data_IF_444532657861
#
_entry.id   IF_444532657861
#
_cell.length_a   1.000
_cell.length_b   1.000
_cell.length_c   1.000
_cell.angle_alpha   90.00
_cell.angle_beta   90.00
_cell.angle_gamma   90.00
#
_symmetry.space_group_name_H-M   'P 1'
#
loop_
_entity.id
_entity.type
_entity.pdbx_description
1 polymer ?
#
# COMPACT_ATOMS: atom_id res chain seq x y z
N UNK A 1 -13.32 -36.11 -46.11
CA UNK A 1 -14.39 -36.72 -46.21
C UNK A 1 -15.64 -36.24 -44.97
N UNK A 2 -16.00 -35.01 -45.30
CA UNK A 2 -16.92 -34.30 -45.63
C UNK A 2 -17.37 -34.21 -44.16
N UNK A 3 -18.86 -33.27 -43.33
CA UNK A 3 -18.97 -32.17 -44.62
C UNK A 3 -19.98 -31.42 -42.86
N UNK A 4 -19.76 -29.71 -42.94
CA UNK A 4 -20.35 -29.22 -42.03
C UNK A 4 -21.99 -29.23 -42.89
N UNK A 5 -23.40 -28.28 -42.23
CA UNK A 5 -23.50 -27.37 -41.48
C UNK A 5 -24.60 -27.20 -40.69
N UNK A 6 -25.63 -25.82 -40.41
CA UNK A 6 -26.44 -25.85 -39.19
C UNK A 6 -27.70 -25.21 -39.67
N UNK A 7 -28.48 -25.34 -38.82
CA UNK A 7 -29.63 -24.78 -38.74
C UNK A 7 -30.78 -24.04 -37.55
N UNK A 8 -30.58 -23.20 -38.00
CA UNK A 8 -31.66 -21.99 -37.43
C UNK A 8 -32.90 -21.80 -37.40
N UNK A 9 -33.56 -21.22 -36.85
CA UNK A 9 -34.90 -20.46 -36.44
C UNK A 9 -36.44 -21.32 -36.21
N UNK A 10 -36.81 -21.03 -35.66
CA UNK A 10 -38.12 -20.24 -35.79
C UNK A 10 -38.97 -19.76 -34.23
N UNK A 11 -39.69 -18.89 -34.25
CA UNK A 11 -40.90 -18.22 -33.32
C UNK A 11 -42.12 -18.56 -34.02
N UNK A 12 -42.51 -18.80 -32.91
CA UNK A 12 -44.36 -18.33 -32.76
C UNK A 12 -45.15 -17.95 -32.09
N UNK A 13 -45.69 -16.94 -32.48
CA UNK A 13 -46.79 -16.38 -31.64
C UNK A 13 -48.42 -17.12 -32.08
N UNK A 14 -48.94 -16.78 -30.15
CA UNK A 14 -50.65 -16.69 -30.76
C UNK A 14 -50.93 -16.02 -29.54
N UNK A 15 -51.88 -15.33 -30.27
CA UNK A 15 -53.20 -14.57 -29.36
C UNK A 15 -54.44 -15.35 -29.18
N UNK A 16 -55.10 -14.73 -27.97
CA UNK A 16 -56.47 -15.13 -28.26
C UNK A 16 -56.76 -14.51 -26.41
N UNK A 17 -57.37 -13.88 -25.22
CA UNK A 17 -58.83 -13.19 -26.27
C UNK A 17 -59.23 -12.64 -24.81
N UNK A 18 -59.73 -11.34 -25.01
CA UNK A 18 -59.92 -10.94 -24.00
C UNK A 18 -61.77 -11.59 -23.05
N UNK A 19 -61.75 -10.83 -21.94
CA UNK A 19 -63.26 -10.55 -21.59
C UNK A 19 -63.06 -10.11 -19.82
N UNK A 20 -63.63 -9.12 -19.59
CA UNK A 20 -63.76 -7.97 -17.95
C UNK A 20 -63.89 -8.73 -16.94
N UNK A 21 -63.14 -8.77 -15.63
CA UNK A 21 -64.12 -8.66 -14.24
C UNK A 21 -63.79 -7.27 -13.68
N UNK A 22 -65.15 -6.86 -13.25
CA UNK A 22 -64.99 -5.60 -12.04
C UNK A 22 -63.70 -5.65 -10.92
N UNK A 23 -64.14 -4.80 -10.20
CA UNK A 23 -62.59 -5.05 -9.09
C UNK A 23 -63.65 -5.00 -7.65
N UNK A 24 -63.13 -6.08 -6.41
CA UNK A 24 -63.56 -6.43 -5.19
C UNK A 24 -63.07 -5.06 -4.77
N UNK A 25 -63.68 -4.40 -3.88
CA UNK A 25 -63.27 -3.66 -3.14
C UNK A 25 -62.23 -2.94 -1.85
N UNK A 26 -61.83 -2.25 -1.66
CA UNK A 26 -60.95 -1.32 -0.96
C UNK A 26 -61.32 -2.08 0.65
N UNK A 27 -60.40 -2.79 1.33
CA UNK A 27 -59.64 -2.84 2.18
C UNK A 27 -59.11 -1.80 2.87
N UNK A 28 -58.89 -1.14 4.04
CA UNK A 28 -58.19 0.34 4.38
C UNK A 28 -56.93 -0.40 5.01
N UNK A 29 -56.33 0.41 4.75
CA UNK A 29 -54.83 0.46 4.89
C UNK A 29 -54.54 0.91 6.53
N UNK A 30 -53.57 0.02 7.05
CA UNK A 30 -53.30 -0.20 8.51
C UNK A 30 -52.23 1.10 8.41
N UNK A 31 -52.74 1.86 9.29
CA UNK A 31 -51.76 3.38 9.84
C UNK A 31 -50.31 3.76 10.13
N UNK A 32 -49.71 4.04 9.07
CA UNK A 32 -48.54 4.45 9.85
C UNK A 32 -47.68 4.26 10.63
N UNK A 33 -46.75 3.33 10.32
CA UNK A 33 -45.81 2.92 11.22
C UNK A 33 -44.68 3.68 11.03
N UNK A 34 -44.15 4.46 12.40
CA UNK A 34 -43.51 5.38 12.11
C UNK A 34 -42.47 5.13 11.71
N UNK A 35 -42.15 6.06 11.14
CA UNK A 35 -40.44 5.86 10.19
C UNK A 35 -39.30 6.06 11.59
N UNK A 36 -38.55 4.83 11.50
CA UNK A 36 -37.36 4.23 12.48
C UNK A 36 -36.23 5.07 11.81
N UNK A 37 -35.64 6.18 12.46
CA UNK A 37 -34.67 7.16 12.17
C UNK A 37 -33.17 6.20 11.82
N UNK A 38 -33.46 5.03 12.01
CA UNK A 38 -31.93 4.05 11.78
C UNK A 38 -31.85 3.47 10.29
N UNK A 39 -32.95 3.57 9.61
CA UNK A 39 -33.10 2.93 8.15
C UNK A 39 -32.33 4.00 7.14
N UNK A 40 -31.28 4.98 7.55
CA UNK A 40 -30.93 5.59 6.30
C UNK A 40 -29.37 5.35 6.19
N UNK A 41 -29.19 4.66 4.78
CA UNK A 41 -27.62 4.51 4.37
C UNK A 41 -27.01 5.48 4.80
N UNK A 42 -25.52 4.91 4.44
CA UNK A 42 -23.98 6.01 5.18
C UNK A 42 -24.47 7.50 4.60
N UNK A 43 -24.23 8.72 4.74
CA UNK A 43 -25.00 10.03 4.52
C UNK A 43 -23.15 10.13 3.87
N UNK A 44 -23.85 10.40 2.68
CA UNK A 44 -22.23 10.85 1.37
C UNK A 44 -21.74 12.57 2.20
N UNK A 45 -20.46 12.51 2.62
CA UNK A 45 -19.56 13.43 2.67
C UNK A 45 -18.11 13.83 1.30
N UNK A 46 -19.25 15.06 0.45
CA UNK A 46 -18.54 15.04 0.05
C UNK A 46 -17.70 16.66 -0.42
N UNK A 47 -17.76 17.55 0.75
CA UNK A 47 -17.01 18.60 0.96
C UNK A 47 -16.62 18.05 2.70
N UNK A 48 -15.66 18.97 2.76
CA UNK A 48 -14.83 19.34 3.87
C UNK A 48 -16.06 19.82 4.89
N UNK A 49 -16.45 19.64 6.38
CA UNK A 49 -17.23 20.57 7.65
C UNK A 49 -16.95 22.05 7.19
N UNK A 50 -15.47 22.34 6.91
CA UNK A 50 -15.10 23.73 6.79
C UNK A 50 -14.87 24.64 5.72
N UNK A 51 -14.83 23.57 4.57
CA UNK A 51 -14.84 24.36 3.27
C UNK A 51 -13.56 23.22 2.84
N UNK A 52 -13.35 23.46 1.40
CA UNK A 52 -12.21 23.44 1.21
C UNK A 52 -11.01 24.26 1.06
N UNK A 53 -10.06 24.78 2.00
CA UNK A 53 -8.72 25.56 2.20
C UNK A 53 -7.95 25.53 0.63
N UNK A 54 -7.37 27.22 0.73
CA UNK A 54 -6.15 26.97 -0.42
C UNK A 54 -5.37 26.48 -0.27
N UNK A 55 -4.34 26.37 -1.18
CA UNK A 55 -2.94 25.79 -0.44
C UNK A 55 -2.20 26.47 -0.23
N UNK A 56 -1.44 26.63 1.23
CA UNK A 56 -0.26 26.94 1.67
C UNK A 56 0.82 27.08 0.88
N UNK A 57 0.99 27.95 0.54
CA UNK A 57 2.53 28.00 -0.56
C UNK A 57 3.28 29.44 -0.35
N UNK A 58 3.25 30.05 0.97
CA UNK A 58 3.96 31.61 1.34
C UNK A 58 4.28 31.11 2.24
N UNK A 59 5.81 31.46 2.89
CA UNK A 59 6.16 31.66 3.90
C UNK A 59 5.12 32.19 5.04
N UNK A 60 4.63 33.30 4.73
CA UNK A 60 3.14 33.78 5.62
C UNK A 60 2.27 32.75 5.79
N UNK A 61 1.62 32.65 4.81
CA UNK A 61 0.59 31.67 4.92
C UNK A 61 0.70 30.04 6.08
N UNK A 62 2.40 29.88 5.53
CA UNK A 62 2.89 28.73 6.80
C UNK A 62 2.78 29.58 7.80
N UNK A 63 3.10 30.44 8.52
CA UNK A 63 3.33 30.88 9.89
C UNK A 63 2.18 31.19 10.64
N UNK A 64 0.79 31.70 9.66
CA UNK A 64 -0.44 31.62 10.14
C UNK A 64 -0.85 30.12 10.24
N UNK A 65 -0.27 29.12 9.40
CA UNK A 65 -1.11 27.79 9.63
C UNK A 65 -0.59 27.57 10.97
N UNK A 66 0.81 27.52 11.64
CA UNK A 66 1.57 27.41 12.97
C UNK A 66 1.12 27.77 13.77
N UNK A 67 0.46 29.09 14.04
CA UNK A 67 0.05 29.92 14.78
C UNK A 67 -0.99 29.62 15.17
N UNK A 68 -2.17 28.90 14.07
CA UNK A 68 -3.54 28.11 14.25
C UNK A 68 -3.21 26.46 15.13
N UNK A 69 -2.17 25.61 14.80
CA UNK A 69 -2.19 24.64 15.18
C UNK A 69 -1.54 24.62 16.00
N UNK A 70 -0.61 25.89 16.78
CA UNK A 70 -0.02 25.76 17.85
C UNK A 70 -1.22 26.26 19.43
N UNK A 71 -1.87 27.15 18.59
CA UNK A 71 -3.21 27.18 19.61
C UNK A 71 -4.09 26.02 19.55
N UNK A 72 -4.40 24.96 18.58
CA UNK A 72 -5.11 23.70 18.74
C UNK A 72 -4.88 22.79 19.91
N UNK A 73 -5.78 21.88 19.81
CA UNK A 73 -5.61 20.75 20.69
C UNK A 73 -6.28 19.50 20.48
N UNK A 74 -5.79 18.31 21.20
CA UNK A 74 -5.78 16.97 20.45
C UNK A 74 -4.80 16.54 19.44
N UNK A 75 -5.29 15.08 19.13
CA UNK A 75 -4.58 14.84 18.20
C UNK A 75 -4.29 15.39 16.60
N UNK A 76 -3.34 15.66 15.95
CA UNK A 76 -3.26 16.14 14.50
C UNK A 76 -3.69 14.88 13.42
N UNK A 77 -4.47 15.20 12.75
CA UNK A 77 -4.49 13.82 11.45
C UNK A 77 -3.38 14.44 10.55
N UNK A 78 -2.85 13.60 9.82
CA UNK A 78 -1.83 13.87 8.60
C UNK A 78 -2.55 12.76 7.10
N UNK A 79 -2.31 13.12 6.09
CA UNK A 79 -2.12 12.61 4.75
C UNK A 79 -0.93 13.07 3.97
N UNK A 80 -0.01 12.56 3.04
CA UNK A 80 0.34 13.10 1.82
C UNK A 80 0.29 12.04 0.64
N UNK A 81 -0.13 13.40 -0.15
CA UNK A 81 0.10 12.82 -1.89
C UNK A 81 1.06 13.11 -2.47
N UNK A 82 1.50 11.56 -3.32
CA UNK A 82 2.47 11.45 -3.91
C UNK A 82 2.56 11.45 -5.63
N UNK A 83 3.37 11.88 -6.23
CA UNK A 83 3.34 11.66 -7.88
C UNK A 83 3.68 10.37 -8.44
N UNK A 84 3.93 8.99 -8.01
CA UNK A 84 4.31 7.97 -8.14
C UNK A 84 4.64 7.29 -9.55
N UNK A 85 3.63 7.47 -9.97
CA UNK A 85 3.35 7.08 -11.70
C UNK A 85 3.19 8.08 -12.54
N UNK A 86 3.89 9.13 -12.28
CA UNK A 86 4.57 10.44 -13.19
C UNK A 86 5.91 10.82 -12.61
N UNK A 87 5.71 11.04 -11.59
CA UNK A 87 7.84 11.68 -10.87
C UNK A 87 8.49 9.98 -10.76
N UNK A 88 9.63 10.24 -10.78
CA UNK A 88 11.29 9.15 -10.34
C UNK A 88 10.77 9.59 -8.92
N UNK A 89 10.98 11.01 -8.12
CA UNK A 89 10.79 11.23 -7.05
C UNK A 89 9.82 10.89 -5.88
N UNK A 90 9.76 9.99 -4.76
CA UNK A 90 8.74 9.58 -3.92
C UNK A 90 8.17 11.27 -3.17
N UNK A 91 8.87 12.13 -3.10
CA UNK A 91 8.26 13.06 -2.49
C UNK A 91 6.99 13.54 -2.11
N UNK A 92 6.59 14.22 -0.82
CA UNK A 92 5.04 14.70 -0.89
C UNK A 92 4.64 16.18 -2.18
N UNK A 93 4.32 15.98 -2.91
CA UNK A 93 3.89 17.46 -3.04
C UNK A 93 1.97 18.23 -2.51
N UNK A 94 1.84 17.58 -1.58
CA UNK A 94 0.68 17.96 -0.85
C UNK A 94 0.89 17.19 0.57
N UNK A 95 0.57 18.23 1.94
CA UNK A 95 0.62 17.41 3.16
C UNK A 95 -0.76 18.21 3.35
N UNK A 96 -1.64 17.39 3.53
CA UNK A 96 -2.67 17.36 4.39
C UNK A 96 -2.56 17.50 5.84
N UNK A 97 -3.28 18.36 6.46
CA UNK A 97 -3.07 18.47 8.32
C UNK A 97 -4.42 18.74 8.80
N UNK A 98 -4.82 18.28 9.84
CA UNK A 98 -6.25 18.65 10.48
C UNK A 98 -6.33 18.70 11.89
N UNK A 99 -6.34 19.58 12.48
CA UNK A 99 -6.68 19.71 14.72
C UNK A 99 -7.62 19.91 14.41
N UNK A 100 -7.98 19.83 15.88
CA UNK A 100 -9.32 20.84 16.64
C UNK A 100 -8.95 22.03 16.95
N UNK A 101 -9.61 22.68 16.88
CA UNK A 101 -9.45 24.59 16.94
C UNK A 101 -8.38 24.75 16.26
N UNK A 102 -8.04 24.36 15.11
CA UNK A 102 -7.27 25.34 13.92
C UNK A 102 -7.96 24.60 12.66
N UNK A 103 -8.51 23.65 12.34
CA UNK A 103 -8.91 23.24 11.65
C UNK A 103 -8.43 22.68 10.72
N UNK A 104 -8.49 22.65 9.15
CA UNK A 104 -7.82 21.87 7.92
C UNK A 104 -7.10 22.92 6.94
N UNK A 105 -5.59 22.61 7.10
CA UNK A 105 -4.41 22.92 6.47
C UNK A 105 -4.11 22.37 4.88
N UNK A 106 -3.70 22.50 3.80
CA UNK A 106 -3.20 21.80 2.34
C UNK A 106 -2.02 22.50 2.45
N UNK A 107 -1.35 21.85 3.06
CA UNK A 107 0.86 23.10 2.60
C UNK A 107 1.18 22.01 1.27
N UNK A 108 1.58 22.73 0.52
CA UNK A 108 2.02 22.75 -1.01
C UNK A 108 3.68 22.80 0.04
N UNK A 109 4.68 21.80 -0.27
CA UNK A 109 6.35 22.07 0.16
C UNK A 109 7.10 22.26 -0.87
N UNK A 110 6.68 22.46 -1.91
CA UNK A 110 7.26 22.70 -3.35
C UNK A 110 7.59 24.21 -3.38
N UNK A 111 7.10 25.35 -2.97
CA UNK A 111 7.54 26.54 -2.72
C UNK A 111 8.38 26.71 -1.21
N UNK A 112 7.66 26.04 -0.22
CA UNK A 112 8.60 25.98 1.31
C UNK A 112 9.66 25.55 1.79
N UNK A 113 10.41 25.69 1.63
CA UNK A 113 12.10 25.04 1.73
C UNK A 113 12.19 24.48 3.14
N UNK A 114 11.91 25.09 3.99
CA UNK A 114 11.43 24.66 5.25
C UNK A 114 10.32 24.65 6.34
N UNK A 115 9.89 23.34 7.16
CA UNK A 115 8.94 23.35 7.70
C UNK A 115 9.00 22.85 8.92
N UNK A 116 10.34 23.33 9.87
CA UNK A 116 10.56 23.17 11.04
C UNK A 116 9.82 23.60 12.01
N UNK A 117 9.25 24.69 11.98
CA UNK A 117 8.31 25.38 12.16
C UNK A 117 6.69 24.81 12.65
N UNK A 118 6.98 24.17 11.81
CA UNK A 118 5.49 22.89 11.59
C UNK A 118 5.71 22.19 12.49
N UNK A 119 7.32 21.25 11.96
CA UNK A 119 7.02 19.80 12.46
C UNK A 119 7.12 20.44 14.74
N UNK A 120 8.06 21.33 15.08
CA UNK A 120 7.86 21.80 16.04
C UNK A 120 6.40 21.46 17.37
N UNK A 121 5.64 22.86 16.25
CA UNK A 121 4.12 22.32 16.63
C UNK A 121 3.44 21.15 17.14
N UNK A 122 3.64 20.35 15.57
CA UNK A 122 2.91 19.31 15.91
C UNK A 122 3.59 18.30 16.03
N UNK A 123 5.15 18.45 16.85
CA UNK A 123 5.90 17.00 16.90
C UNK A 123 5.20 16.49 18.17
N UNK A 124 4.74 17.61 19.07
CA UNK A 124 4.49 16.69 20.41
C UNK A 124 2.82 16.46 20.25
N UNK A 125 2.29 16.38 19.40
CA UNK A 125 0.73 16.46 19.31
C UNK A 125 0.62 14.71 18.69
N UNK A 126 -0.11 13.35 18.89
CA UNK A 126 -0.43 12.45 18.56
C UNK A 126 -0.54 12.65 16.95
N UNK A 127 0.35 12.16 15.85
CA UNK A 127 -0.28 11.76 14.55
C UNK A 127 -1.19 11.05 14.50
N UNK A 128 -2.31 11.07 13.62
CA UNK A 128 -3.56 10.16 13.13
C UNK A 128 -3.15 10.12 12.02
N UNK A 129 -2.58 8.87 11.01
CA UNK A 129 -2.71 8.97 9.60
C UNK A 129 -3.50 7.28 9.37
N UNK A 130 -3.74 7.26 8.03
CA UNK A 130 -4.66 5.85 7.47
C UNK A 130 -3.37 5.22 6.74
N UNK A 131 -2.60 4.05 7.31
CA UNK A 131 -1.57 3.11 6.52
C UNK A 131 -0.57 4.02 6.11
N UNK A 132 0.28 4.68 7.89
CA UNK A 132 0.93 5.47 8.23
C UNK A 132 2.75 4.89 7.09
N UNK A 133 2.82 4.21 7.39
CA UNK A 133 3.72 3.41 6.62
C UNK A 133 4.24 3.68 5.37
N UNK A 134 2.91 4.12 4.68
CA UNK A 134 3.41 4.69 2.73
C UNK A 134 3.39 6.19 3.14
N UNK A 135 3.26 7.02 4.07
CA UNK A 135 3.95 8.64 4.50
C UNK A 135 4.55 8.84 5.23
N UNK A 136 5.05 7.86 6.21
CA UNK A 136 5.82 8.90 6.93
C UNK A 136 7.27 9.03 6.22
N UNK A 137 7.68 7.89 5.19
CA UNK A 137 9.10 8.45 4.64
C UNK A 137 9.29 9.63 3.92
N UNK A 138 8.21 9.99 2.92
CA UNK A 138 7.86 11.38 2.26
C UNK A 138 7.74 12.35 3.01
N UNK A 139 7.07 12.27 4.35
CA UNK A 139 7.00 13.37 5.67
C UNK A 139 8.17 13.50 6.29
N UNK A 140 9.26 12.66 6.46
CA UNK A 140 10.14 12.51 7.23
C UNK A 140 11.21 13.15 5.95
N UNK A 141 11.07 13.07 4.85
CA UNK A 141 11.90 14.14 3.55
C UNK A 141 11.69 15.36 3.86
N UNK A 142 10.38 15.85 4.16
CA UNK A 142 10.25 17.01 4.57
C UNK A 142 10.62 17.71 6.29
N UNK A 143 11.47 17.09 6.52
CA UNK A 143 11.75 17.42 8.12
C UNK A 143 10.72 16.81 9.19
N UNK A 144 9.50 16.24 8.80
CA UNK A 144 7.97 16.49 9.27
C UNK A 144 8.20 14.77 10.25
N UNK A 145 8.22 14.54 11.29
CA UNK A 145 8.50 13.09 12.04
C UNK A 145 7.71 13.30 13.35
N UNK A 146 6.71 12.12 13.30
CA UNK A 146 6.02 12.17 14.83
C UNK A 146 6.53 11.64 15.83
N UNK A 147 6.35 12.17 16.96
CA UNK A 147 7.05 11.71 18.19
C UNK A 147 6.13 10.29 19.01
N UNK A 148 4.37 10.51 18.56
CA UNK A 148 3.65 9.77 18.75
C UNK A 148 2.85 9.34 17.74
N UNK A 149 2.02 8.12 17.20
CA UNK A 149 1.59 7.91 15.99
C UNK A 149 -0.03 7.09 16.92
N UNK A 150 -1.19 7.24 15.93
CA UNK A 150 -1.82 6.41 15.81
C UNK A 150 -2.33 6.05 14.21
N UNK A 151 -2.13 4.71 13.94
CA UNK A 151 -2.89 4.76 12.39
C UNK A 151 -3.79 3.72 12.47
N UNK A 152 -4.85 4.12 11.76
CA UNK A 152 -6.00 3.62 11.84
C UNK A 152 -6.22 2.65 10.53
N UNK A 153 -5.33 1.83 10.30
CA UNK A 153 -5.67 0.75 9.26
C UNK A 153 -4.69 -0.18 9.92
N UNK A 154 -4.04 0.21 10.81
CA UNK A 154 -3.06 -0.85 11.41
C UNK A 154 -3.81 -1.12 12.55
N UNK A 155 -4.48 -0.39 13.19
CA UNK A 155 -5.56 -0.54 14.11
C UNK A 155 -7.00 -1.16 13.55
N UNK A 156 -7.70 -0.95 12.44
CA UNK A 156 -8.78 -1.71 12.64
C UNK A 156 -8.36 -3.14 12.33
N UNK A 157 -7.26 -3.75 11.66
CA UNK A 157 -6.63 -4.82 11.62
C UNK A 157 -6.64 -5.47 12.72
N UNK A 158 -5.68 -4.90 13.84
CA UNK A 158 -5.62 -5.41 14.97
C UNK A 158 -7.08 -5.22 15.51
N UNK A 159 -7.52 -4.50 15.79
CA UNK A 159 -9.53 -5.24 16.18
C UNK A 159 -10.16 -5.69 15.42
N UNK A 160 -9.79 -6.34 14.01
CA UNK A 160 -10.28 -7.48 13.63
C UNK A 160 -11.08 -7.35 12.31
N UNK A 161 -11.17 -6.06 12.32
CA UNK A 161 -12.03 -5.57 10.44
C UNK A 161 -11.64 -6.04 9.58
N UNK A 162 -12.76 -6.58 8.70
CA UNK A 162 -12.56 -7.12 7.55
C UNK A 162 -12.12 -6.48 6.47
N UNK A 163 -12.71 -4.83 6.45
CA UNK A 163 -12.70 -4.23 5.54
C UNK A 163 -11.95 -2.96 5.94
N UNK A 164 -10.32 -2.90 5.85
CA UNK A 164 -9.90 -1.55 6.73
C UNK A 164 -9.52 -0.60 5.96
N UNK A 165 -10.13 -0.38 4.73
CA UNK A 165 -9.74 1.28 4.09
C UNK A 165 -10.50 2.23 4.42
N UNK A 166 -9.72 3.00 4.31
CA UNK A 166 -10.11 4.86 5.09
C UNK A 166 -11.83 4.71 4.46
N UNK A 167 -12.32 4.61 3.71
CA UNK A 167 -13.60 4.82 2.95
C UNK A 167 -14.64 3.96 3.79
N UNK A 168 -14.22 2.39 3.43
CA UNK A 168 -14.85 1.59 4.53
C UNK A 168 -15.09 1.97 6.15
N UNK A 169 -13.85 2.52 6.58
CA UNK A 169 -14.19 2.39 8.18
C UNK A 169 -15.08 3.36 8.46
N UNK A 170 -14.90 4.74 7.48
CA UNK A 170 -15.55 6.14 7.65
C UNK A 170 -17.07 5.83 7.95
N UNK A 171 -17.43 4.46 6.46
CA UNK A 171 -18.65 4.08 6.69
C UNK A 171 -19.30 3.38 7.78
N UNK A 172 -18.88 2.10 8.18
CA UNK A 172 -19.05 1.55 9.37
C UNK A 172 -18.78 1.75 10.52
N UNK A 173 -18.11 3.01 10.57
CA UNK A 173 -17.85 3.33 12.53
C UNK A 173 -18.29 4.81 12.20
N UNK A 174 -18.75 5.65 11.30
CA UNK A 174 -18.88 6.62 11.37
C UNK A 174 -20.85 6.98 10.71
N UNK A 175 -20.80 6.06 9.84
CA UNK A 175 -21.89 6.52 9.58
C UNK A 175 -21.33 7.04 8.26
N UNK A 176 -21.00 7.44 7.42
CA UNK A 176 -20.41 8.58 6.35
C UNK A 176 -19.89 7.82 5.01
N UNK A 177 -20.05 8.17 4.00
CA UNK A 177 -19.46 7.76 3.06
C UNK A 177 -18.54 8.64 2.23
N UNK A 178 -17.72 8.45 1.63
CA UNK A 178 -16.58 8.78 1.15
C UNK A 178 -16.29 8.73 -0.47
N UNK A 179 -16.28 9.72 -1.36
CA UNK A 179 -16.05 9.52 -2.77
C UNK A 179 -15.10 8.93 -2.85
N UNK A 180 -14.65 8.01 -3.79
CA UNK A 180 -13.11 7.42 -4.10
C UNK A 180 -12.87 8.17 -5.42
N UNK A 181 -11.95 9.29 -5.40
CA UNK A 181 -11.57 9.88 -6.66
C UNK A 181 -9.82 9.86 -6.51
N UNK A 182 -9.15 10.33 -7.47
CA UNK A 182 -7.67 11.08 -7.34
C UNK A 182 -6.83 10.50 -6.83
N UNK A 183 -6.66 9.22 -6.11
CA UNK A 183 -5.54 8.85 -5.62
C UNK A 183 -4.19 8.16 -6.52
N UNK A 184 -4.74 8.43 -7.87
CA UNK A 184 -4.19 8.19 -8.58
C UNK A 184 -3.24 9.25 -9.42
N UNK A 185 -3.35 10.45 -9.24
CA UNK A 185 -3.65 11.57 -9.71
C UNK A 185 -2.32 12.04 -9.77
N UNK A 186 -1.53 12.61 -11.05
CA UNK A 186 0.06 13.89 -10.95
C UNK A 186 -0.11 14.74 -9.72
N UNK A 187 -0.03 14.33 -9.23
CA UNK A 187 -0.34 15.61 -7.70
C UNK A 187 1.26 16.35 -8.03
N UNK A 188 2.20 16.51 -8.90
CA UNK A 188 3.01 17.08 -9.09
C UNK A 188 2.44 18.05 -10.09
N UNK A 189 0.83 18.47 -10.37
CA UNK A 189 0.67 19.24 -11.50
C UNK A 189 0.49 20.69 -10.71
N UNK A 190 0.64 22.33 -11.28
CA UNK A 190 -0.03 23.19 -10.87
C UNK A 190 -0.53 24.31 -11.63
N UNK A 191 -1.52 24.82 -11.45
CA UNK A 191 -2.37 24.98 -9.99
C UNK A 191 -2.93 23.33 -10.04
N UNK A 192 -3.30 23.09 -8.53
CA UNK A 192 -3.89 21.80 -8.52
C UNK A 192 -4.96 22.17 -8.69
N UNK A 193 -6.37 21.24 -9.17
CA UNK A 193 -7.41 21.14 -9.19
C UNK A 193 -7.96 21.61 -8.07
N UNK A 194 -9.06 22.52 -8.16
CA UNK A 194 -10.22 22.42 -6.78
C UNK A 194 -10.81 20.96 -6.15
N UNK A 195 -11.43 20.63 -7.38
CA UNK A 195 -11.64 18.70 -7.03
C UNK A 195 -10.81 18.34 -5.96
N UNK A 196 -9.32 17.89 -6.33
CA UNK A 196 -8.45 17.25 -5.77
C UNK A 196 -7.71 17.85 -4.50
N UNK A 197 -8.08 19.36 -4.47
CA UNK A 197 -7.84 19.86 -2.97
C UNK A 197 -9.34 19.93 -2.29
N UNK A 198 -10.26 19.34 -2.39
CA UNK A 198 -11.49 18.91 -1.69
C UNK A 198 -11.16 17.35 -1.40
N UNK A 199 -10.42 16.40 -2.00
CA UNK A 199 -10.20 15.59 -2.08
C UNK A 199 -9.24 15.23 -0.81
N UNK A 200 -8.21 15.67 -0.93
CA UNK A 200 -7.32 15.88 -0.41
C UNK A 200 -7.92 16.06 1.05
N UNK A 201 -8.31 17.25 1.71
CA UNK A 201 -8.81 17.42 2.70
C UNK A 201 -10.00 16.93 3.31
N UNK A 202 -10.82 15.90 2.64
CA UNK A 202 -11.86 14.91 3.20
C UNK A 202 -10.88 14.12 3.31
N UNK A 203 -9.57 13.45 3.05
CA UNK A 203 -8.82 12.44 4.23
C UNK A 203 -8.48 12.50 5.07
N UNK A 204 -8.29 13.79 5.53
CA UNK A 204 -7.99 14.03 6.86
C UNK A 204 -9.38 14.80 7.85
N UNK A 205 -10.52 14.51 6.97
CA UNK A 205 -11.61 15.32 7.93
C UNK A 205 -11.61 14.39 8.83
N UNK A 206 -12.27 12.95 8.95
CA UNK A 206 -12.87 12.40 9.72
C UNK A 206 -11.96 11.17 10.28
N UNK A 207 -10.36 11.71 10.41
CA UNK A 207 -9.20 10.59 10.59
C UNK A 207 -9.37 10.65 12.24
N UNK A 208 -9.54 11.84 12.89
CA UNK A 208 -9.55 12.09 14.60
C UNK A 208 -10.78 11.22 15.06
N UNK A 209 -11.78 11.38 14.33
CA UNK A 209 -13.32 10.72 14.69
C UNK A 209 -12.61 9.14 14.85
N UNK A 210 -11.98 8.85 13.54
CA UNK A 210 -12.05 7.25 13.36
C UNK A 210 -11.15 7.04 14.12
N UNK A 211 -10.09 7.87 14.54
CA UNK A 211 -9.02 7.59 15.74
C UNK A 211 -9.54 6.96 17.10
N UNK A 212 -10.92 7.95 17.42
CA UNK A 212 -11.43 7.81 18.73
C UNK A 212 -12.46 6.62 18.93
N UNK A 213 -13.14 6.30 17.46
CA UNK A 213 -13.99 4.84 17.17
C UNK A 213 -13.27 3.96 17.21
N UNK A 214 -12.06 3.85 16.71
CA UNK A 214 -10.89 2.38 17.05
C UNK A 214 -10.07 2.27 17.85
N UNK A 215 -10.16 3.65 18.98
CA UNK A 215 -9.39 3.41 20.11
C UNK A 215 -10.31 2.56 20.87
N UNK A 216 -11.19 3.46 20.95
CA UNK A 216 -12.51 2.44 22.13
C UNK A 216 -12.75 1.08 21.80
N UNK A 217 -12.67 1.03 20.21
CA UNK A 217 -13.05 -0.43 19.94
C UNK A 217 -11.92 -1.55 19.91
N UNK A 218 -10.51 -1.00 20.57
CA UNK A 218 -9.36 -1.62 20.76
C UNK A 218 -8.93 -2.12 22.04
N UNK A 219 -9.47 -1.21 23.00
CA UNK A 219 -10.01 -1.05 24.34
C UNK A 219 -10.41 -1.95 24.84
N UNK A 220 -12.56 -2.03 24.42
CA UNK A 220 -13.07 -2.95 24.29
C UNK A 220 -12.34 -4.18 24.62
N UNK A 221 -11.91 -4.86 22.93
CA UNK A 221 -11.41 -5.95 23.18
C UNK A 221 -9.89 -6.00 24.16
N UNK A 222 -9.08 -5.19 24.97
CA UNK A 222 -8.26 -5.46 25.39
C UNK A 222 -7.09 -5.85 24.78
N UNK A 223 -6.47 -4.84 23.41
CA UNK A 223 -5.47 -5.05 22.39
C UNK A 223 -5.11 -3.39 22.58
N UNK A 224 -5.00 -2.51 23.71
CA UNK A 224 -4.40 -0.89 23.43
C UNK A 224 -3.28 -1.27 23.74
N UNK A 225 -2.35 -2.01 23.98
CA UNK A 225 -1.13 -2.60 24.46
C UNK A 225 -0.75 -3.26 23.38
N UNK A 226 -1.49 -3.57 22.63
CA UNK A 226 -0.91 -4.11 20.82
C UNK A 226 -0.59 -3.29 20.09
N UNK A 227 -1.44 -2.25 20.40
CA UNK A 227 -1.88 -1.14 19.18
C UNK A 227 -0.43 -0.31 19.57
N UNK A 228 0.03 -0.07 20.73
CA UNK A 228 0.61 0.75 21.38
C UNK A 228 1.97 0.44 20.81
N UNK A 229 2.61 -0.86 20.94
CA UNK A 229 3.80 -1.44 20.02
C UNK A 229 3.91 -1.28 18.83
N UNK A 230 3.15 -1.85 18.25
CA UNK A 230 2.62 -1.13 16.92
C UNK A 230 2.88 -0.20 16.36
N UNK A 231 2.50 0.77 16.70
CA UNK A 231 2.28 2.80 16.65
C UNK A 231 4.02 3.19 16.98
N UNK A 232 4.25 2.18 18.22
CA UNK A 232 5.63 2.81 18.55
C UNK A 232 7.03 2.46 17.49
N UNK A 233 6.59 0.99 16.57
CA UNK A 233 7.34 -0.21 15.89
C UNK A 233 7.43 1.46 14.73
N UNK A 234 6.31 1.14 14.23
CA UNK A 234 6.35 2.23 13.29
C UNK A 234 6.95 4.23 13.36
N UNK A 235 6.81 4.32 14.31
CA UNK A 235 7.63 6.00 14.82
C UNK A 235 9.21 5.55 14.49
N UNK A 236 9.32 4.55 15.66
CA UNK A 236 11.23 4.05 15.11
C UNK A 236 11.39 3.97 13.71
N UNK A 237 11.01 3.18 12.80
CA UNK A 237 11.12 2.73 11.78
C UNK A 237 10.34 3.31 10.44
N UNK A 238 9.32 3.69 10.36
CA UNK A 238 8.42 4.61 9.26
C UNK A 238 9.19 5.53 8.78
N UNK A 239 9.97 6.57 9.52
CA UNK A 239 10.87 7.54 8.70
C UNK A 239 12.27 6.98 8.29
N UNK A 240 12.22 5.72 8.04
CA UNK A 240 13.66 5.30 7.25
C UNK A 240 13.77 5.56 6.19
N UNK A 241 14.61 5.95 5.27
CA UNK A 241 14.52 5.52 3.49
C UNK A 241 14.26 4.79 3.64
N UNK A 242 13.44 4.20 2.51
CA UNK A 242 13.26 2.84 1.60
C UNK A 242 14.67 2.30 1.65
N UNK A 243 15.00 0.87 1.42
CA UNK A 243 16.21 0.15 1.73
C UNK A 243 16.62 -0.07 0.45
N UNK A 244 17.48 0.70 -0.10
CA UNK A 244 18.54 0.56 -1.20
C UNK A 244 18.85 -1.37 -1.67
N UNK A 245 17.88 -1.42 -2.63
CA UNK A 245 18.68 -2.95 -3.06
C UNK A 245 19.59 -3.07 -4.24
N UNK A 246 20.55 -3.65 -3.60
CA UNK A 246 21.75 -4.11 -4.01
C UNK A 246 21.40 -4.36 -6.30
N UNK A 247 20.42 -5.15 -6.42
CA UNK A 247 20.22 -4.99 -8.08
C UNK A 247 18.95 -5.38 -7.81
N UNK A 248 18.00 -3.91 -7.66
CA UNK A 248 16.52 -3.84 -8.05
C UNK A 248 16.08 -4.10 -9.70
N UNK A 249 16.83 -3.93 -10.44
CA UNK A 249 16.60 -4.68 -12.01
C UNK A 249 16.17 -5.88 -11.71
N UNK A 250 16.82 -6.88 -10.88
CA UNK A 250 15.95 -8.38 -10.89
C UNK A 250 14.39 -8.19 -10.37
N UNK A 251 13.51 -7.13 -10.47
CA UNK A 251 12.42 -6.97 -9.85
C UNK A 251 11.29 -6.50 -11.31
N UNK A 252 12.51 -6.43 -12.34
CA UNK A 252 11.57 -6.41 -13.52
C UNK A 252 10.64 -7.13 -14.00
N UNK A 253 9.43 -6.55 -14.23
CA UNK A 253 8.25 -7.57 -14.37
C UNK A 253 8.38 -8.35 -15.79
N UNK A 254 8.47 -10.01 -15.36
CA UNK A 254 8.39 -10.19 -16.54
C UNK A 254 10.17 -11.31 -16.56
N UNK A 255 10.93 -10.83 -15.84
CA UNK A 255 12.70 -11.34 -15.76
C UNK A 255 12.60 -12.62 -15.73
N UNK A 256 11.29 -13.46 -15.48
CA UNK A 256 11.62 -14.87 -15.04
C UNK A 256 11.41 -15.60 -16.57
N UNK A 257 11.22 -14.91 -17.36
CA UNK A 257 11.43 -15.16 -18.70
C UNK A 257 12.36 -15.56 -19.29
N UNK A 258 13.22 -14.00 -18.84
CA UNK A 258 14.61 -14.62 -19.77
C UNK A 258 15.75 -15.38 -18.66
N UNK A 259 16.25 -16.15 -20.40
CA UNK A 259 16.65 -16.95 -19.67
C UNK A 259 18.15 -17.09 -19.81
N UNK A 260 19.67 -16.92 -18.96
CA UNK A 260 20.97 -17.53 -18.82
C UNK A 260 21.09 -15.91 -18.67
N UNK A 261 22.46 -15.93 -18.02
CA UNK A 261 23.17 -14.66 -17.40
C UNK A 261 23.41 -13.89 -18.34
N UNK A 262 23.51 -14.07 -19.57
CA UNK A 262 23.73 -13.11 -20.39
C UNK A 262 22.95 -11.92 -21.19
N UNK A 263 21.53 -12.78 -21.18
CA UNK A 263 19.96 -12.17 -21.49
C UNK A 263 20.02 -11.45 -20.01
N UNK A 264 20.04 -11.70 -18.84
CA UNK A 264 19.72 -11.01 -17.52
C UNK A 264 20.79 -9.88 -17.74
N UNK A 265 22.00 -9.96 -18.33
CA UNK A 265 22.82 -8.49 -18.17
C UNK A 265 22.65 -7.80 -19.32
N UNK A 266 21.75 -8.47 -19.81
CA UNK A 266 20.68 -6.88 -21.04
C UNK A 266 19.72 -6.57 -20.38
N UNK A 267 18.80 -7.08 -19.86
CA UNK A 267 17.71 -6.44 -18.50
C UNK A 267 18.70 -5.40 -17.44
N UNK A 268 19.79 -5.85 -16.86
CA UNK A 268 20.45 -5.42 -16.16
C UNK A 268 20.77 -3.72 -16.55
N UNK A 269 21.70 -3.76 -17.79
CA UNK A 269 22.20 -2.51 -18.32
C UNK A 269 20.89 -1.39 -18.83
N UNK A 270 19.78 -2.57 -19.11
CA UNK A 270 18.39 -1.08 -19.98
C UNK A 270 18.06 -0.83 -18.60
N UNK A 271 18.15 -1.72 -17.56
CA UNK A 271 16.97 -1.34 -16.50
C UNK A 271 18.27 -0.07 -16.09
N UNK A 272 19.33 0.07 -15.52
CA UNK A 272 20.21 1.02 -15.29
C UNK A 272 20.07 1.97 -16.35
N UNK A 273 20.26 2.20 -17.63
CA UNK A 273 20.20 3.17 -18.40
C UNK A 273 18.54 4.13 -18.40
N UNK A 274 17.99 2.83 -17.87
CA UNK A 274 16.31 3.67 -17.90
C UNK A 274 16.32 4.56 -16.71
N UNK A 275 16.78 3.64 -15.83
CA UNK A 275 16.43 4.52 -14.11
C UNK A 275 17.66 5.78 -13.95
N UNK A 276 18.91 5.89 -14.72
CA UNK A 276 19.37 7.03 -14.83
C UNK A 276 18.52 8.27 -15.69
N UNK A 277 17.86 7.96 -16.53
CA UNK A 277 16.98 8.71 -17.48
C UNK A 277 15.94 9.47 -17.11
N UNK A 278 14.77 8.36 -16.10
CA UNK A 278 13.96 8.62 -15.13
C UNK A 278 14.62 9.55 -14.03
N UNK A 279 15.60 9.10 -13.43
CA UNK A 279 15.95 10.29 -11.97
C UNK A 279 16.37 11.70 -12.49
N UNK A 280 16.86 11.84 -13.53
CA UNK A 280 17.60 12.89 -14.54
C UNK A 280 16.27 13.74 -14.92
N UNK A 281 14.95 13.14 -15.56
CA UNK A 281 14.21 13.53 -16.07
C UNK A 281 13.20 13.84 -14.93
N UNK A 282 13.02 13.55 -13.53
CA UNK A 282 12.28 13.51 -12.47
C UNK A 282 10.65 12.58 -13.41
N UNK A 283 11.02 11.72 -13.93
CA UNK A 283 9.81 11.11 -14.82
C UNK A 283 9.75 9.03 -14.26
N UNK A 284 8.52 9.17 -14.10
CA UNK A 284 8.56 7.49 -13.48
C UNK A 284 8.97 6.84 -14.08
N UNK A 285 9.32 5.18 -14.22
CA UNK A 285 10.62 4.84 -15.09
C UNK A 285 9.59 4.00 -16.13
N UNK A 286 8.62 3.49 -15.71
CA UNK A 286 7.49 3.21 -16.95
C UNK A 286 7.39 4.19 -17.76
N UNK A 287 7.36 5.06 -17.89
CA UNK A 287 6.91 6.24 -18.42
C UNK A 287 8.31 6.55 -19.81
N UNK A 288 9.06 6.33 -19.20
CA UNK A 288 10.21 5.98 -19.76
C UNK A 288 10.97 4.80 -20.99
N UNK A 289 10.70 4.08 -20.26
CA UNK A 289 10.90 2.80 -21.23
C UNK A 289 9.63 1.60 -20.31
N UNK A 290 8.71 1.07 -20.30
CA UNK A 290 7.83 -0.15 -19.77
C UNK A 290 8.78 -1.36 -19.71
N UNK A 291 8.54 -2.03 -18.61
CA UNK A 291 9.67 -3.12 -18.17
C UNK A 291 9.37 -4.53 -19.12
N UNK A 292 8.36 -4.41 -20.17
CA UNK A 292 7.98 -5.41 -21.04
C UNK A 292 8.65 -4.92 -22.00
N UNK A 293 8.86 -3.60 -22.41
CA UNK A 293 10.16 -3.31 -23.40
C UNK A 293 11.24 -3.87 -23.56
N UNK A 294 11.51 -3.29 -21.89
CA UNK A 294 13.35 -3.99 -21.50
C UNK A 294 13.21 -5.41 -21.93
N UNK A 295 12.32 -6.24 -21.19
CA UNK A 295 12.18 -7.78 -21.45
C UNK A 295 12.25 -8.01 -22.93
N UNK A 296 11.47 -7.67 -24.07
CA UNK A 296 11.64 -7.65 -25.14
C UNK A 296 13.06 -7.98 -25.79
N UNK A 297 13.65 -6.62 -25.60
CA UNK A 297 14.86 -6.13 -26.07
C UNK A 297 15.85 -6.76 -25.44
N UNK A 298 15.49 -7.38 -24.38
CA UNK A 298 16.75 -8.30 -23.45
C UNK A 298 16.42 -9.91 -24.04
N UNK A 299 15.58 -10.56 -24.53
CA UNK A 299 15.45 -11.33 -25.36
C UNK A 299 15.61 -11.66 -27.19
N UNK A 300 15.19 -10.69 -27.51
CA UNK A 300 15.52 -10.36 -29.31
C UNK A 300 17.29 -9.81 -29.42
N UNK A 301 17.66 -9.08 -28.58
CA UNK A 301 18.98 -9.01 -28.53
C UNK A 301 19.41 -8.27 -29.72
N UNK A 302 18.73 -6.87 -30.11
CA UNK A 302 18.42 -5.90 -31.25
C UNK A 302 20.03 -5.24 -31.89
N UNK A 303 20.29 -5.38 -33.21
CA UNK A 303 21.90 -4.70 -33.32
C UNK A 303 21.69 -3.41 -33.91
N UNK A 304 20.41 -3.22 -34.43
CA UNK A 304 20.54 -2.07 -34.99
C UNK A 304 19.05 -0.96 -34.59
N UNK A 305 18.83 0.10 -35.07
CA UNK A 305 17.82 0.86 -34.77
C UNK A 305 16.74 0.37 -34.98
N UNK A 306 16.91 0.28 -36.73
CA UNK A 306 15.58 -0.49 -37.05
C UNK A 306 14.64 -1.73 -36.57
N UNK A 307 16.21 -3.08 -36.10
CA UNK A 307 15.07 -3.64 -35.50
C UNK A 307 14.78 -3.59 -34.09
N UNK A 308 15.34 -2.67 -33.05
CA UNK A 308 15.25 -2.26 -31.70
C UNK A 308 13.82 -1.67 -31.83
N UNK A 309 13.16 -0.99 -33.06
CA UNK A 309 12.16 -0.18 -32.78
C UNK A 309 10.82 -0.54 -33.50
N UNK A 310 11.11 -2.17 -34.17
CA UNK A 310 10.37 -3.06 -33.97
C UNK A 310 9.27 -3.64 -32.93
N UNK A 311 10.30 -3.36 -31.87
CA UNK A 311 9.59 -4.06 -30.66
C UNK A 311 8.66 -3.27 -29.52
N UNK A 312 7.42 -3.93 -29.18
CA UNK A 312 6.46 -3.09 -28.60
C UNK A 312 7.27 -2.42 -27.76
N UNK A 313 6.84 -1.25 -27.44
CA UNK A 313 7.40 -0.01 -26.64
C UNK A 313 8.24 0.57 -27.10
N UNK A 314 8.74 0.87 -28.12
CA UNK A 314 9.88 0.98 -28.68
C UNK A 314 9.09 2.13 -29.98
N UNK A 315 7.96 2.39 -30.19
CA UNK A 315 7.13 2.84 -30.90
C UNK A 315 7.32 4.33 -30.85
N UNK A 316 7.30 5.05 -29.58
CA UNK A 316 6.85 5.93 -28.86
C UNK A 316 8.03 7.04 -29.73
N UNK A 317 7.65 8.45 -29.64
CA UNK A 317 8.20 9.55 -29.85
C UNK A 317 10.13 9.53 -28.68
N UNK A 318 9.49 10.18 -27.76
CA UNK A 318 10.51 9.70 -26.86
C UNK A 318 11.45 8.58 -26.70
N UNK A 319 10.82 7.39 -26.84
CA UNK A 319 11.63 6.23 -26.85
C UNK A 319 12.25 6.34 -27.99
N UNK A 320 12.42 6.63 -28.70
CA UNK A 320 13.12 6.84 -30.56
C UNK A 320 13.93 7.68 -30.56
N UNK A 321 14.06 8.88 -29.61
CA UNK A 321 14.99 9.33 -29.39
C UNK A 321 15.90 9.12 -28.60
N UNK A 322 16.02 8.35 -27.78
CA UNK A 322 17.13 7.32 -26.72
C UNK A 322 17.56 6.41 -27.82
N UNK A 323 17.10 5.74 -28.82
CA UNK A 323 17.98 4.73 -29.45
C UNK A 323 19.03 4.12 -29.62
N UNK A 324 19.40 5.39 -29.19
CA UNK A 324 21.14 4.81 -29.05
C UNK A 324 21.60 4.58 -28.10
N UNK A 325 20.84 5.09 -27.24
CA UNK A 325 21.10 4.74 -25.46
C UNK A 325 20.42 3.61 -25.30
N UNK A 326 19.77 3.13 -25.92
CA UNK A 326 19.01 1.47 -25.43
C UNK A 326 19.98 1.07 -26.36
N UNK A 327 20.43 0.70 -27.49
CA UNK A 327 21.39 0.15 -27.96
C UNK A 327 22.98 0.18 -27.25
N UNK A 328 23.09 1.31 -26.65
CA UNK A 328 24.64 1.20 -25.65
C UNK A 328 24.61 0.56 -24.73
N UNK A 329 22.99 0.20 -24.03
CA UNK A 329 23.16 -0.53 -23.01
C UNK A 329 23.04 -1.84 -23.25
N UNK A 330 22.42 -2.70 -24.81
CA UNK A 330 22.59 -3.55 -25.16
C UNK A 330 24.09 -4.02 -25.50
N UNK A 331 24.92 -3.33 -26.24
CA UNK A 331 25.99 -3.52 -26.46
C UNK A 331 27.09 -3.72 -24.79
N UNK A 332 26.63 -2.54 -23.86
CA UNK A 332 27.83 -2.84 -22.62
C UNK A 332 27.42 -4.13 -21.99
N UNK A 333 26.76 -4.51 -22.38
CA UNK A 333 25.57 -6.06 -21.88
C UNK A 333 26.35 -7.67 -22.61
N UNK A 334 26.29 -6.93 -24.20
CA UNK A 334 27.27 -8.14 -24.75
C UNK A 334 28.63 -8.03 -24.72
N UNK A 335 29.49 -6.67 -23.92
CA UNK A 335 30.93 -6.93 -23.83
C UNK A 335 31.36 -6.91 -22.63
N UNK A 336 30.26 -7.48 -21.53
CA UNK A 336 31.00 -8.27 -19.98
C UNK A 336 31.42 -9.43 -20.63
N UNK A 337 32.70 -9.51 -19.78
CA UNK A 337 33.26 -10.36 -19.58
C UNK A 337 32.11 -11.34 -18.81
N UNK A 338 32.77 -13.46 -19.17
CA UNK A 338 32.00 -13.97 -18.21
C UNK A 338 31.56 -14.01 -16.84
N UNK A 339 33.19 -13.37 -16.05
CA UNK A 339 32.78 -13.36 -14.61
C UNK A 339 32.18 -12.05 -13.80
N UNK A 340 31.78 -11.14 -14.86
CA UNK A 340 31.08 -10.20 -14.70
C UNK A 340 29.51 -10.23 -14.83
N UNK A 341 29.29 -11.43 -15.51
CA UNK A 341 27.88 -11.58 -15.80
C UNK A 341 26.96 -12.08 -14.50
N UNK A 342 25.83 -11.48 -14.30
CA UNK A 342 24.77 -11.64 -13.50
C UNK A 342 24.96 -13.27 -12.43
N UNK A 343 25.26 -13.71 -12.26
CA UNK A 343 24.86 -14.62 -10.97
C UNK A 343 23.43 -15.18 -10.20
N UNK A 344 22.97 -16.09 -10.37
CA UNK A 344 21.72 -16.31 -9.45
C UNK A 344 22.20 -15.93 -8.17
N UNK A 345 22.04 -14.90 -7.18
CA UNK A 345 22.05 -14.92 -6.01
C UNK A 345 21.89 -15.82 -5.47
N UNK A 346 22.23 -16.49 -3.86
CA UNK A 346 22.44 -17.63 -3.40
C UNK A 346 21.19 -17.33 -2.85
N UNK A 347 19.85 -18.13 -2.59
CA UNK A 347 18.34 -17.66 -1.80
C UNK A 347 19.31 -17.38 -0.73
N UNK A 348 18.86 -16.21 -0.01
CA UNK A 348 19.48 -15.70 1.16
C UNK A 348 17.42 -16.49 2.19
N UNK A 349 17.96 -17.11 3.30
CA UNK A 349 16.76 -17.33 4.01
C UNK A 349 16.21 -19.22 3.33
N UNK A 350 15.34 -19.47 3.97
CA UNK A 350 14.78 -20.58 3.41
C UNK A 350 14.39 -21.11 1.85
N UNK A 351 14.70 -22.03 1.36
CA UNK A 351 13.88 -22.15 0.21
C UNK A 351 12.11 -21.71 -0.06
N UNK A 352 11.36 -21.71 -0.87
CA UNK A 352 10.56 -21.93 -1.28
C UNK A 352 9.47 -23.36 -0.62
N UNK A 353 8.53 -22.83 0.40
CA UNK A 353 7.76 -24.15 1.00
C UNK A 353 7.66 -25.84 0.22
N UNK A 354 7.12 -25.40 -0.91
CA UNK A 354 6.74 -26.44 -1.77
C UNK A 354 8.15 -27.41 -2.18
N UNK A 355 9.04 -26.66 -1.37
CA UNK A 355 10.12 -27.52 -2.30
C UNK A 355 11.18 -28.19 -0.73
N UNK A 356 10.32 -27.66 0.30
CA UNK A 356 10.91 -28.34 1.92
C UNK A 356 10.61 -29.80 1.88
N UNK A 357 9.89 -30.40 1.51
CA UNK A 357 9.01 -31.78 1.39
C UNK A 357 10.49 -32.65 0.71
N UNK A 358 11.00 -31.92 -0.27
CA UNK A 358 12.21 -33.35 -0.77
C UNK A 358 13.52 -33.03 0.09
N UNK A 359 13.47 -31.85 0.79
CA UNK A 359 14.85 -31.38 1.05
C UNK A 359 14.95 -31.41 2.51
N UNK A 360 14.25 -31.37 2.94
CA UNK A 360 13.93 -31.36 4.63
C UNK A 360 12.67 -31.64 5.48
N UNK A 361 12.01 -33.08 5.13
CA UNK A 361 11.01 -33.48 5.22
C UNK A 361 10.77 -32.71 7.01
N UNK A 362 11.55 -33.00 7.80
CA UNK A 362 11.40 -32.50 9.27
C UNK A 362 11.16 -30.64 9.27
N UNK A 363 11.69 -29.88 8.59
CA UNK A 363 11.58 -28.54 8.88
C UNK A 363 9.65 -28.69 8.21
N UNK A 364 9.91 -29.09 6.80
CA UNK A 364 8.56 -29.08 6.00
C UNK A 364 7.26 -29.24 7.38
N UNK A 365 7.47 -30.41 8.20
CA UNK A 365 6.43 -30.42 9.42
C UNK A 365 6.18 -29.85 10.23
N UNK A 366 7.25 -29.00 10.59
CA UNK A 366 7.87 -28.17 11.89
C UNK A 366 6.41 -26.31 11.29
N UNK A 367 7.15 -26.05 9.93
CA UNK A 367 6.14 -25.23 9.26
C UNK A 367 4.88 -25.62 8.97
N UNK A 368 4.29 -26.62 8.86
CA UNK A 368 3.03 -27.03 9.10
C UNK A 368 2.31 -26.51 10.41
N UNK A 369 3.18 -27.30 11.27
CA UNK A 369 2.29 -27.24 12.94
C UNK A 369 2.65 -25.60 12.97
N UNK A 370 3.47 -25.15 12.95
CA UNK A 370 3.66 -23.71 13.48
C UNK A 370 2.96 -22.78 12.50
N UNK A 371 2.25 -22.81 11.14
CA UNK A 371 1.14 -22.49 10.83
C UNK A 371 0.02 -22.51 11.68
N UNK A 372 0.16 -23.80 11.81
CA UNK A 372 -1.65 -24.38 12.61
C UNK A 372 -1.66 -23.52 13.93
N UNK A 373 -0.32 -23.41 14.99
CA UNK A 373 -0.13 -22.42 15.87
C UNK A 373 -0.68 -21.08 15.72
N UNK A 374 -0.14 -20.62 14.47
CA UNK A 374 -0.42 -19.14 14.23
C UNK A 374 -2.16 -18.97 13.70
N UNK A 375 -2.14 -19.97 13.39
CA UNK A 375 -3.61 -19.32 12.54
C UNK A 375 -4.59 -19.88 13.72
N UNK A 376 -4.39 -20.90 14.64
CA UNK A 376 -5.21 -21.01 15.83
C UNK A 376 -5.46 -19.54 16.96
N UNK A 377 -4.18 -19.49 17.30
CA UNK A 377 -4.32 -17.67 18.11
C UNK A 377 -4.76 -16.65 17.32
N UNK A 378 -4.71 -16.77 16.22
CA UNK A 378 -5.03 -15.41 15.30
C UNK A 378 -6.67 -15.56 15.62
N UNK A 379 -7.10 -16.65 14.66
CA UNK A 379 -8.29 -16.98 15.46
C UNK A 379 -9.34 -16.67 16.77
N UNK A 380 -8.73 -17.10 17.66
CA UNK A 380 -8.88 -16.82 19.35
C UNK A 380 -8.79 -15.02 19.15
N UNK A 381 -8.30 -14.96 19.11
CA UNK A 381 -7.70 -13.29 19.12
C UNK A 381 -8.69 -12.21 18.24
N UNK A 382 -9.53 -13.20 17.24
CA UNK A 382 -10.16 -12.25 16.04
C UNK A 382 -8.90 -11.27 15.21
N UNK A 383 -7.78 -11.69 14.41
CA UNK A 383 -7.06 -11.28 14.26
C UNK A 383 -6.78 -12.18 12.75
N UNK A 384 -5.77 -11.01 11.87
CA UNK A 384 -5.50 -12.15 10.40
C UNK A 384 -4.07 -12.33 10.93
N UNK A 385 -3.83 -14.17 10.49
CA UNK A 385 -2.86 -14.21 10.96
C UNK A 385 -1.47 -13.54 10.35
N UNK A 386 -1.11 -12.75 9.74
CA UNK A 386 -0.25 -11.79 9.30
C UNK A 386 0.15 -10.68 10.01
N UNK A 387 -0.62 -10.54 10.32
CA UNK A 387 -0.83 -9.70 11.83
C UNK A 387 -0.60 -9.57 13.18
N UNK A 388 -0.54 -11.08 13.31
CA UNK A 388 -0.35 -12.02 14.39
C UNK A 388 1.26 -11.95 14.41
N UNK A 389 1.69 -11.91 13.44
CA UNK A 389 3.53 -12.67 13.01
C UNK A 389 3.75 -12.61 11.79
N UNK A 390 4.68 -11.98 11.26
CA UNK A 390 5.18 -11.71 9.86
C UNK A 390 5.21 -13.32 9.53
N UNK A 391 4.77 -14.01 8.02
CA UNK A 391 4.73 -15.00 7.66
C UNK A 391 5.95 -15.82 7.21
N UNK A 392 7.10 -14.17 7.02
CA UNK A 392 8.65 -15.37 6.63
C UNK A 392 8.89 -15.49 7.92
N UNK A 393 8.68 -14.49 9.22
CA UNK A 393 9.09 -15.25 10.67
C UNK A 393 9.11 -16.21 10.90
N UNK A 394 7.98 -16.97 10.96
CA UNK A 394 7.39 -17.99 11.11
C UNK A 394 8.27 -19.02 9.94
N UNK A 395 8.48 -19.24 8.87
CA UNK A 395 9.07 -19.55 7.80
C UNK A 395 10.58 -20.14 8.08
N UNK A 396 11.27 -18.71 8.66
CA UNK A 396 12.54 -18.78 9.22
C UNK A 396 12.66 -19.64 10.18
N UNK A 397 11.67 -19.62 11.30
CA UNK A 397 12.17 -20.03 12.72
C UNK A 397 11.64 -21.47 12.32
N UNK A 398 10.84 -22.03 11.69
CA UNK A 398 10.56 -23.80 11.40
C UNK A 398 11.99 -23.88 10.43
N UNK A 399 12.06 -23.35 9.61
CA UNK A 399 13.40 -23.87 8.99
C UNK A 399 15.10 -23.75 9.76
N UNK A 400 15.00 -23.03 10.31
CA UNK A 400 16.56 -22.82 11.44
C UNK A 400 16.22 -22.57 12.75
N UNK A 401 15.34 -23.48 13.71
CA UNK A 401 14.92 -23.15 14.72
C UNK A 401 16.31 -23.15 15.70
N UNK A 402 16.13 -22.41 16.98
CA UNK A 402 17.20 -21.93 17.64
C UNK A 402 17.58 -24.06 17.98
N UNK A 403 19.63 -24.27 18.27
CA UNK A 403 19.89 -25.31 18.59
C UNK A 403 19.21 -26.17 20.02
N UNK A 404 19.04 -25.08 20.69
CA UNK A 404 18.51 -25.60 22.16
C UNK A 404 16.90 -24.92 22.07
N UNK A 405 15.28 -25.76 21.96
CA UNK A 405 14.27 -25.28 21.92
C UNK A 405 13.78 -24.65 23.04
N UNK A 406 14.24 -23.54 23.47
CA UNK A 406 13.55 -22.92 24.69
C UNK A 406 12.18 -21.87 24.64
N UNK A 407 11.72 -21.93 25.27
CA UNK A 407 10.79 -20.77 25.47
C UNK A 407 11.88 -19.41 24.95
N UNK A 408 13.22 -18.94 25.63
CA UNK A 408 13.75 -17.93 25.51
C UNK A 408 14.86 -17.65 24.70
N UNK A 409 14.99 -19.32 24.18
CA UNK A 409 15.94 -18.85 22.36
C UNK A 409 14.83 -18.95 21.47
N UNK A 410 13.38 -19.19 21.70
CA UNK A 410 12.56 -18.97 20.44
C UNK A 410 12.42 -17.14 20.40
N UNK A 411 11.83 -16.74 21.74
CA UNK A 411 12.04 -15.68 21.75
C UNK A 411 12.68 -14.12 21.26
N UNK A 412 14.01 -15.13 21.83
CA UNK A 412 14.84 -14.12 21.22
C UNK A 412 15.35 -14.66 19.59
N UNK A 413 15.16 -15.44 19.00
CA UNK A 413 15.12 -15.39 17.46
C UNK A 413 13.79 -15.00 17.22
N UNK A 414 12.74 -14.59 17.64
CA UNK A 414 11.07 -13.81 17.01
C UNK A 414 11.46 -12.44 16.94
N UNK A 415 12.50 -11.87 18.11
CA UNK A 415 12.94 -10.66 18.37
C UNK A 415 14.10 -9.93 17.15
N UNK A 416 14.63 -11.03 16.95
CA UNK A 416 15.66 -10.90 15.53
C UNK A 416 14.79 -10.75 14.44
N UNK A 417 14.08 -11.19 14.31
CA UNK A 417 12.79 -11.27 13.45
C UNK A 417 12.10 -9.65 13.12
N UNK A 418 12.16 -9.01 14.43
CA UNK A 418 11.33 -7.62 14.82
C UNK A 418 9.80 -8.32 15.13
N UNK A 419 9.51 -9.12 15.83
CA UNK A 419 8.56 -9.42 16.52
C UNK A 419 8.13 -8.91 17.69
N UNK A 420 7.35 -8.25 18.09
CA UNK A 420 6.65 -7.17 18.98
C UNK A 420 6.60 -8.18 20.36
N UNK A 421 6.85 -7.32 21.45
CA UNK A 421 6.41 -8.58 22.62
C UNK A 421 5.10 -8.84 23.05
N UNK A 422 3.99 -8.09 22.59
CA UNK A 422 2.51 -8.59 22.36
C UNK A 422 2.56 -10.05 21.50
N UNK A 423 3.22 -9.89 20.56
CA UNK A 423 3.22 -10.93 19.25
C UNK A 423 4.21 -12.10 20.08
N UNK A 424 4.67 -11.58 20.41
CA UNK A 424 5.93 -13.17 21.46
C UNK A 424 5.13 -13.92 22.37
N UNK A 425 4.43 -12.82 23.46
CA UNK A 425 3.41 -13.17 24.28
C UNK A 425 2.53 -14.44 24.42
N UNK A 426 1.85 -13.78 22.89
CA UNK A 426 0.79 -14.86 22.84
C UNK A 426 1.24 -16.54 21.88
N UNK A 427 2.17 -16.05 21.11
CA UNK A 427 2.87 -16.96 20.48
C UNK A 427 3.37 -17.93 21.07
N UNK A 428 4.37 -17.92 22.09
CA UNK A 428 5.26 -18.41 22.89
C UNK A 428 5.26 -19.69 22.59
N UNK A 429 4.45 -20.16 23.97
CA UNK A 429 4.50 -21.64 24.34
C UNK A 429 3.97 -22.38 23.49
N UNK A 430 3.28 -22.23 22.55
CA UNK A 430 2.50 -23.03 21.31
C UNK A 430 3.82 -23.09 20.22
N UNK A 431 4.32 -21.96 19.89
CA UNK A 431 5.29 -22.80 18.82
C UNK A 431 6.56 -23.34 19.65
N UNK A 432 7.16 -22.98 20.97
CA UNK A 432 8.16 -23.91 21.42
C UNK A 432 7.61 -25.30 21.00
N UNK A 433 6.88 -25.68 21.73
CA UNK A 433 6.13 -26.83 21.43
C UNK A 433 5.94 -27.25 20.24
N UNK A 434 5.19 -26.44 19.22
CA UNK A 434 5.16 -27.05 17.73
C UNK A 434 7.25 -26.84 16.82
N UNK A 435 7.76 -26.64 17.77
CA UNK A 435 9.41 -26.54 16.93
C UNK A 435 9.84 -28.28 17.33
N UNK A 436 9.38 -28.94 18.67
CA UNK A 436 10.00 -29.89 19.45
C UNK A 436 9.13 -30.99 19.02
N UNK A 437 8.32 -31.46 17.89
CA UNK A 437 7.45 -32.44 17.66
C UNK A 437 7.77 -32.22 16.40
#
# INVERSE_FOLDING_TARGET
VTDEPPLRRRAAESRTGNAPHDPPSARPEPADAGDDPTAGGPVPLTAPREGTPEPVATQRELDEVVARFAAGTGPVALDAERASGYRYSQRAYLVQLRRAGAGTALVDPLPLPDLTALDEVIGEAEWVLHAASQDLPCLAELGLRPRRLFDTELAARLAGFERVGLAALTEQLLGFSLEKHHSAADWSTRPLPESWLTYAALDVEMLTDLRDALDAELTRQGKSEWAAEEFAALVRTGARPPRVRAEPWRRTSGIHRVRGARAQARVRSMWYARDQIAARRDAAPGRVLPDSAIIAAAELDPKDEQTLLTLPGFGGRSVRRLARTWLAALDDARQLPDDALPVTPAAEGPPPPHRWAERDPVAAARLVRCREVVTRVAGEHNLPPENLIAPDSVRRLAWVPPEEITEQAVADTLRGFNAREWQIRLLLPALAEALHA
#
